data_IF_881749917427
#
_entry.id   IF_881749917427
#
_cell.length_a   1.000
_cell.length_b   1.000
_cell.length_c   1.000
_cell.angle_alpha   90.00
_cell.angle_beta   90.00
_cell.angle_gamma   90.00
#
_symmetry.space_group_name_H-M   'P 1'
#
loop_
_entity.id
_entity.type
_entity.pdbx_description
1 polymer ?
#
# COMPACT_ATOMS: atom_id res chain seq x y z
N UNK A 1 31.21 2.07 5.50
CA UNK A 1 30.36 3.40 5.28
C UNK A 1 30.03 4.13 4.45
N UNK A 2 30.76 4.53 3.74
CA UNK A 2 30.58 4.99 2.31
C UNK A 2 30.21 4.48 1.53
N UNK A 3 30.29 3.15 1.12
CA UNK A 3 29.78 2.13 0.17
C UNK A 3 28.19 1.99 0.50
N UNK A 4 27.61 2.29 1.74
CA UNK A 4 26.54 2.01 2.35
C UNK A 4 25.66 3.52 1.96
N UNK A 5 26.17 4.35 2.22
CA UNK A 5 25.53 5.47 1.97
C UNK A 5 25.52 5.84 0.41
N UNK A 6 26.10 5.31 -0.08
CA UNK A 6 26.26 5.61 -1.51
C UNK A 6 25.43 4.28 -2.39
N UNK A 7 24.78 3.69 -2.05
CA UNK A 7 23.93 2.15 -1.91
C UNK A 7 22.61 2.66 -1.84
N UNK A 8 22.43 3.51 -0.64
CA UNK A 8 21.28 3.72 -0.15
C UNK A 8 20.93 5.20 -0.45
N UNK A 9 21.44 6.37 -1.17
CA UNK A 9 20.96 7.19 -2.11
C UNK A 9 20.51 6.83 -3.34
N UNK A 10 21.56 6.08 -4.11
CA UNK A 10 20.97 5.02 -5.20
C UNK A 10 19.30 4.30 -5.20
N UNK A 11 19.69 3.75 -4.21
CA UNK A 11 18.38 2.84 -3.67
C UNK A 11 17.04 3.79 -3.56
N UNK A 12 17.29 5.22 -2.85
CA UNK A 12 16.35 6.17 -2.83
C UNK A 12 15.84 7.03 -4.09
N UNK A 13 16.60 6.80 -4.92
CA UNK A 13 16.90 7.63 -6.53
C UNK A 13 16.21 6.17 -7.34
N UNK A 14 16.11 5.66 -6.66
CA UNK A 14 15.47 4.19 -7.82
C UNK A 14 14.26 4.10 -7.43
N UNK A 15 14.11 4.26 -6.13
CA UNK A 15 12.50 4.08 -5.11
C UNK A 15 11.37 5.41 -5.56
N UNK A 16 11.91 6.45 -5.91
CA UNK A 16 11.42 7.83 -6.29
C UNK A 16 11.23 7.56 -7.95
N UNK A 17 12.15 7.58 -8.86
CA UNK A 17 12.10 7.00 -10.00
C UNK A 17 11.25 6.33 -10.20
N UNK A 18 10.82 5.13 -9.70
CA UNK A 18 10.37 4.27 -10.15
C UNK A 18 8.59 4.83 -9.76
N UNK A 19 8.33 5.38 -8.41
CA UNK A 19 7.06 5.99 -8.08
C UNK A 19 6.73 7.08 -8.81
N UNK A 20 7.18 7.75 -9.51
CA UNK A 20 6.98 8.93 -10.55
C UNK A 20 6.78 8.09 -11.68
N UNK A 21 7.26 6.74 -12.21
CA UNK A 21 6.85 6.16 -13.60
C UNK A 21 5.83 5.45 -13.14
N UNK A 22 5.69 5.05 -12.07
CA UNK A 22 4.34 4.09 -11.97
C UNK A 22 3.13 4.76 -12.07
N UNK A 23 3.17 6.05 -11.28
CA UNK A 23 2.08 6.95 -10.97
C UNK A 23 1.55 7.52 -12.42
N UNK A 24 2.64 7.69 -13.12
CA UNK A 24 2.20 8.50 -14.44
C UNK A 24 1.48 7.41 -15.33
N UNK A 25 2.54 6.56 -15.31
CA UNK A 25 1.79 5.37 -16.25
C UNK A 25 0.41 4.77 -15.84
N UNK A 26 0.09 4.81 -14.70
CA UNK A 26 -1.35 4.04 -14.04
C UNK A 26 -2.25 5.48 -14.39
N UNK A 27 -2.01 6.65 -14.04
CA UNK A 27 -2.55 7.95 -14.52
C UNK A 27 -3.06 7.67 -16.06
N UNK A 28 -1.83 7.68 -17.03
CA UNK A 28 -2.25 7.58 -18.59
C UNK A 28 -3.02 6.63 -18.55
N UNK A 29 -2.88 5.58 -18.38
CA UNK A 29 -3.72 3.85 -18.52
C UNK A 29 -5.31 4.47 -17.98
N UNK A 30 -5.50 4.77 -17.28
CA UNK A 30 -6.77 5.29 -16.34
C UNK A 30 -7.55 6.20 -17.15
N UNK A 31 -6.93 7.52 -18.05
CA UNK A 31 -7.45 8.18 -18.77
C UNK A 31 -8.12 7.90 -19.77
N UNK A 32 -7.22 7.07 -20.51
CA UNK A 32 -7.44 6.11 -21.94
C UNK A 32 -8.68 5.35 -21.77
N UNK A 33 -9.57 5.09 -20.48
CA UNK A 33 -10.61 4.14 -19.77
C UNK A 33 -11.36 5.10 -19.18
N UNK A 34 -11.49 6.58 -19.30
CA UNK A 34 -12.03 7.47 -18.44
C UNK A 34 -12.27 6.94 -17.39
N UNK A 35 -10.94 6.68 -16.43
CA UNK A 35 -11.38 5.70 -15.14
C UNK A 35 -10.36 7.63 -14.34
N UNK A 36 -11.30 7.47 -12.89
CA UNK A 36 -10.78 8.46 -12.08
C UNK A 36 -10.02 8.33 -11.76
N UNK A 37 -8.87 9.44 -11.00
CA UNK A 37 -7.93 9.33 -10.32
C UNK A 37 -7.80 8.68 -8.59
N UNK A 38 -9.73 9.06 -8.05
CA UNK A 38 -9.59 8.16 -7.01
C UNK A 38 -9.52 6.68 -6.76
N UNK A 39 -10.05 6.50 -7.86
CA UNK A 39 -10.09 4.36 -8.55
C UNK A 39 -8.51 3.97 -8.66
N UNK A 40 -8.01 4.48 -8.88
CA UNK A 40 -6.93 4.54 -9.81
C UNK A 40 -6.07 4.14 -8.28
N UNK A 41 -6.28 5.48 -7.45
CA UNK A 41 -5.60 5.47 -6.04
C UNK A 41 -5.92 4.29 -5.37
N UNK A 42 -7.42 3.97 -5.46
CA UNK A 42 -7.81 2.62 -4.90
C UNK A 42 -7.84 1.45 -5.22
N UNK A 43 -7.24 1.12 -6.17
CA UNK A 43 -6.74 0.20 -7.36
C UNK A 43 -5.59 -0.33 -7.10
N UNK A 44 -4.85 0.14 -8.48
CA UNK A 44 -3.92 0.18 -9.18
C UNK A 44 -2.72 0.61 -8.43
N UNK A 45 -2.59 1.21 -7.38
CA UNK A 45 -1.82 1.97 -6.71
C UNK A 45 -1.45 1.09 -5.77
N UNK A 46 -2.65 1.65 -4.77
CA UNK A 46 -2.58 0.67 -3.78
C UNK A 46 -2.55 -0.99 -3.86
N UNK A 47 -3.06 -1.75 -4.56
CA UNK A 47 -2.16 -3.38 -5.01
C UNK A 47 -1.08 -3.08 -5.41
N UNK A 48 -0.49 -2.11 -6.24
CA UNK A 48 1.03 -2.33 -6.68
C UNK A 48 1.93 -1.94 -5.44
N UNK A 49 1.24 -0.88 -4.38
CA UNK A 49 2.15 -0.72 -3.36
C UNK A 49 2.38 -1.95 -2.40
N UNK A 50 1.07 -2.09 -1.80
CA UNK A 50 1.04 -3.24 -0.87
C UNK A 50 1.49 -4.50 -1.39
N UNK A 51 1.90 -4.67 -2.32
CA UNK A 51 2.48 -6.16 -3.06
C UNK A 51 3.52 -6.42 -2.20
N UNK A 52 4.00 -5.83 -1.80
CA UNK A 52 5.45 -6.47 -0.81
C UNK A 52 5.30 -7.08 0.37
N UNK A 53 3.92 -6.02 1.01
CA UNK A 53 3.07 -6.79 2.93
C UNK A 53 2.79 -7.98 2.37
N UNK A 54 1.88 -8.33 0.99
CA UNK A 54 0.68 -9.16 0.99
C UNK A 54 1.86 -10.46 0.63
N UNK A 55 2.86 -10.04 -0.06
CA UNK A 55 3.92 -11.68 -0.18
C UNK A 55 4.49 -11.51 1.46
N UNK A 56 4.87 -10.75 1.58
CA UNK A 56 5.79 -11.24 3.05
C UNK A 56 4.88 -11.80 4.11
N UNK A 57 3.23 -11.16 4.21
CA UNK A 57 2.42 -11.70 4.83
C UNK A 57 2.00 -13.32 4.33
N UNK A 58 1.99 -13.71 3.30
CA UNK A 58 1.57 -14.92 2.80
C UNK A 58 2.65 -15.90 2.81
N UNK A 59 3.79 -15.65 2.65
CA UNK A 59 4.97 -16.42 3.25
C UNK A 59 5.31 -16.63 4.68
N UNK A 60 4.85 -15.71 5.64
CA UNK A 60 4.88 -15.69 6.71
C UNK A 60 3.98 -16.82 7.13
N UNK A 61 2.48 -16.66 6.94
CA UNK A 61 1.66 -17.82 6.99
C UNK A 61 2.06 -19.03 6.50
N UNK A 62 2.55 -19.47 5.53
CA UNK A 62 3.33 -20.66 4.77
C UNK A 62 4.41 -21.20 5.57
N UNK A 63 5.64 -20.51 6.20
CA UNK A 63 6.44 -20.67 7.27
C UNK A 63 5.66 -20.58 8.70
N UNK A 64 4.36 -21.02 8.93
CA UNK A 64 4.41 -20.90 10.41
C UNK A 64 4.35 -20.07 10.98
N UNK A 65 4.38 -18.44 10.66
CA UNK A 65 4.87 -17.28 11.54
C UNK A 65 3.79 -16.39 11.33
N UNK A 66 2.58 -16.37 11.68
CA UNK A 66 1.23 -15.97 11.61
C UNK A 66 1.63 -14.73 12.69
N UNK A 67 2.06 -14.90 13.47
CA UNK A 67 2.35 -13.04 14.10
C UNK A 67 3.20 -12.15 13.32
N UNK A 68 4.22 -12.53 12.24
CA UNK A 68 4.46 -11.68 11.49
C UNK A 68 3.74 -11.38 10.50
N UNK A 69 2.92 -12.22 9.80
CA UNK A 69 1.52 -11.37 8.95
C UNK A 69 0.54 -10.94 9.67
N UNK A 70 0.33 -10.33 10.82
CA UNK A 70 -0.64 -9.82 11.37
C UNK A 70 0.31 -8.29 11.70
N UNK A 71 1.59 -8.35 12.33
CA UNK A 71 2.71 -7.67 12.18
C UNK A 71 2.75 -6.66 11.02
N UNK A 72 2.82 -6.87 9.82
CA UNK A 72 2.65 -6.74 8.71
C UNK A 72 1.80 -5.75 8.68
N UNK A 73 0.17 -6.04 8.61
CA UNK A 73 -1.10 -5.93 8.51
C UNK A 73 -1.01 -4.66 9.62
N UNK A 74 -0.73 -4.90 10.60
CA UNK A 74 -1.02 -3.67 11.54
C UNK A 74 -0.07 -2.69 11.93
N UNK A 75 1.57 -3.09 11.26
CA UNK A 75 2.26 -1.79 11.27
C UNK A 75 1.90 -1.31 10.05
N UNK A 76 2.00 -1.95 8.43
CA UNK A 76 1.73 -1.05 7.29
C UNK A 76 0.09 -0.24 7.44
N UNK A 77 -0.61 -0.20 8.21
CA UNK A 77 -1.74 0.46 8.61
C UNK A 77 -1.97 1.35 9.34
N UNK A 78 -1.23 0.81 10.29
CA UNK A 78 -0.78 2.43 11.22
C UNK A 78 -0.05 3.24 10.57
N UNK A 79 1.00 2.95 9.57
CA UNK A 79 2.28 3.69 8.80
C UNK A 79 1.58 4.61 8.44
N UNK A 80 0.54 3.98 7.57
CA UNK A 80 -0.07 4.38 6.38
C UNK A 80 -1.33 5.51 6.62
N UNK A 81 -1.70 5.23 8.32
CA UNK A 81 -2.85 6.44 8.79
C UNK A 81 -1.79 7.52 8.92
N UNK A 82 -0.81 7.01 10.40
CA UNK A 82 -0.05 8.12 11.25
C UNK A 82 1.30 9.24 10.00
N UNK A 83 1.43 8.38 9.58
CA UNK A 83 2.71 8.86 8.80
C UNK A 83 2.62 9.24 7.45
N UNK A 84 2.42 8.62 6.63
CA UNK A 84 1.65 8.73 4.91
C UNK A 84 0.24 9.33 4.90
N UNK A 85 -0.78 9.68 5.52
CA UNK A 85 -1.98 10.31 5.58
C UNK A 85 -1.15 11.36 6.46
N UNK A 86 -1.09 11.46 7.58
CA UNK A 86 0.03 12.52 8.14
C UNK A 86 0.40 13.50 7.27
N UNK A 87 1.40 13.46 6.53
CA UNK A 87 3.06 13.99 5.42
C UNK A 87 1.73 14.39 4.73
N UNK A 88 0.97 13.87 4.48
CA UNK A 88 -0.35 14.13 2.91
C UNK A 88 -0.86 14.91 3.49
N UNK A 89 -1.84 15.23 4.83
CA UNK A 89 -2.44 16.59 5.16
C UNK A 89 -1.64 17.67 5.01
N UNK A 90 -0.30 17.89 5.42
CA UNK A 90 0.80 18.94 5.01
C UNK A 90 0.88 19.39 3.67
N UNK A 91 0.30 18.44 2.81
CA UNK A 91 1.03 18.77 1.16
C UNK A 91 -0.10 19.04 0.31
N UNK A 92 -1.72 18.75 0.89
CA UNK A 92 -3.00 18.67 0.11
C UNK A 92 -3.63 20.10 0.56
N UNK A 93 -3.35 20.81 -0.77
CA UNK A 93 -3.87 22.20 -0.45
C UNK A 93 -5.90 21.94 -0.39
N UNK A 94 -5.96 21.15 -1.00
CA UNK A 94 -7.61 21.09 -1.31
C UNK A 94 -7.68 19.49 -1.79
N UNK A 95 -8.70 18.96 -0.77
CA UNK A 95 -9.40 17.95 -1.41
C UNK A 95 -10.69 18.23 -1.76
N UNK A 96 -10.52 17.93 -3.29
CA UNK A 96 -11.97 18.44 -4.03
C UNK A 96 -13.10 17.79 -3.24
N UNK A 97 -14.30 18.33 -3.19
CA UNK A 97 -15.41 18.34 -2.97
C UNK A 97 -15.94 16.39 -3.30
N UNK A 98 -15.90 15.94 -4.56
CA UNK A 98 -16.21 14.69 -5.00
C UNK A 98 -15.80 13.72 -4.20
N UNK A 99 -14.72 14.05 -3.45
CA UNK A 99 -14.81 12.53 -1.94
C UNK A 99 -16.04 11.83 -1.79
N UNK A 100 -16.20 10.67 -2.22
CA UNK A 100 -17.59 9.89 -1.97
C UNK A 100 -17.50 9.37 -0.55
N UNK A 101 -18.32 9.69 0.69
CA UNK A 101 -17.99 8.69 2.20
C UNK A 101 -18.86 7.89 1.73
N UNK A 102 -19.06 7.06 0.77
CA UNK A 102 -19.24 5.63 0.27
C UNK A 102 -18.56 4.83 -0.11
N UNK A 103 -16.90 5.48 -0.46
CA UNK A 103 -15.82 4.73 -0.18
C UNK A 103 -15.15 4.48 0.86
N UNK A 104 -15.27 4.82 1.95
CA UNK A 104 -14.68 4.67 3.44
C UNK A 104 -15.48 3.52 3.78
N UNK A 105 -16.86 3.26 3.15
CA UNK A 105 -17.21 2.42 4.27
C UNK A 105 -17.17 0.75 4.60
N UNK A 106 -16.31 0.55 3.35
CA UNK A 106 -15.71 -0.82 2.97
C UNK A 106 -14.31 -0.65 4.33
N UNK A 107 -13.76 0.40 4.45
CA UNK A 107 -12.70 0.35 4.81
C UNK A 107 -12.96 0.47 6.58
N UNK A 108 -14.19 1.30 7.00
CA UNK A 108 -15.03 0.86 8.31
C UNK A 108 -15.36 -0.43 8.45
N UNK A 109 -16.24 -0.62 7.79
CA UNK A 109 -16.35 -2.20 7.76
C UNK A 109 -15.22 -3.38 7.94
N UNK A 110 -14.05 -3.41 7.45
CA UNK A 110 -13.00 -4.13 7.58
C UNK A 110 -11.90 -3.77 8.88
N UNK A 111 -12.05 -2.37 9.65
CA UNK A 111 -11.39 -2.35 10.53
C UNK A 111 -12.29 -2.42 11.57
N UNK A 112 -13.27 -2.26 11.85
CA UNK A 112 -14.80 -2.89 13.18
C UNK A 112 -14.37 -4.32 12.96
N UNK A 113 -14.21 -4.94 11.78
CA UNK A 113 -14.42 -6.45 11.82
C UNK A 113 -12.98 -6.91 12.23
N UNK A 114 -11.78 -6.42 11.50
CA UNK A 114 -10.68 -6.62 12.59
C UNK A 114 -10.89 -6.32 13.90
N UNK A 115 -10.67 -5.51 14.72
CA UNK A 115 -10.99 -5.27 15.99
C UNK A 115 -11.38 -6.64 16.65
N UNK A 116 -12.70 -6.75 15.89
CA UNK A 116 -13.85 -7.54 16.34
C UNK A 116 -12.98 -9.16 16.42
N UNK A 117 -12.32 -9.42 15.14
CA UNK A 117 -11.25 -10.59 15.33
C UNK A 117 -10.25 -10.85 16.40
N UNK A 118 -10.00 -9.42 16.44
CA UNK A 118 -8.83 -9.62 17.32
C UNK A 118 -8.96 -10.04 18.93
N UNK A 119 -10.39 -10.18 19.40
CA UNK A 119 -10.43 -10.24 20.72
C UNK A 119 -10.37 -11.49 21.42
N UNK A 120 -10.54 -12.57 20.61
CA UNK A 120 -10.30 -13.95 21.37
C UNK A 120 -8.67 -14.43 20.25
N UNK A 121 -8.17 -13.04 19.45
CA UNK A 121 -6.93 -13.62 19.14
C UNK A 121 -6.88 -14.62 18.23
N UNK A 122 -7.62 -15.31 17.32
CA UNK A 122 -8.18 -16.45 16.30
C UNK A 122 -8.76 -15.68 15.15
N UNK A 123 -8.65 -16.06 13.88
CA UNK A 123 -9.05 -15.98 13.02
C UNK A 123 -9.79 -16.95 12.80
N UNK A 124 -11.34 -16.90 12.76
CA UNK A 124 -12.25 -17.93 12.44
C UNK A 124 -12.54 -17.76 10.86
N UNK A 125 -12.60 -19.17 10.64
CA UNK A 125 -13.53 -18.68 8.99
C UNK A 125 -14.66 -18.25 8.51
N UNK A 126 -15.35 -18.01 9.75
CA UNK A 126 -16.60 -17.03 9.79
C UNK A 126 -16.12 -15.77 9.26
N UNK A 127 -14.86 -15.02 9.87
CA UNK A 127 -14.54 -13.54 10.09
C UNK A 127 -13.48 -13.36 9.12
N UNK A 128 -12.96 -14.80 8.00
CA UNK A 128 -12.80 -14.62 7.03
C UNK A 128 -13.56 -14.64 6.07
N UNK A 129 -14.62 -15.55 6.03
CA UNK A 129 -15.91 -15.01 5.08
C UNK A 129 -16.23 -13.61 5.09
N UNK A 130 -16.34 -12.42 5.71
CA UNK A 130 -16.56 -11.49 6.73
C UNK A 130 -15.72 -10.63 5.49
N UNK A 131 -14.58 -10.69 6.01
CA UNK A 131 -13.53 -9.80 4.87
C UNK A 131 -13.70 -10.07 3.62
N UNK A 132 -13.66 -11.33 2.77
CA UNK A 132 -14.09 -11.48 1.23
C UNK A 132 -15.49 -11.25 1.32
N UNK A 133 -16.55 -10.75 1.73
CA UNK A 133 -17.73 -10.27 1.72
C UNK A 133 -17.67 -8.49 1.65
N UNK A 134 -16.77 -8.47 2.48
CA UNK A 134 -16.21 -6.42 2.30
C UNK A 134 -15.43 -6.33 1.00
N UNK A 135 -14.60 -7.40 1.09
CA UNK A 135 -13.47 -6.89 -0.60
C UNK A 135 -14.77 -7.09 -1.65
N UNK A 136 -15.67 -8.34 -1.84
CA UNK A 136 -16.40 -8.17 -2.96
C UNK A 136 -17.18 -6.91 -2.71
N UNK A 137 -17.66 -6.26 -1.98
CA UNK A 137 -18.58 -5.02 -1.70
C UNK A 137 -17.58 -3.81 -2.26
N UNK A 138 -16.76 -3.51 -1.52
CA UNK A 138 -15.65 -2.91 -2.18
C UNK A 138 -15.37 -2.77 -3.70
N UNK A 139 -14.91 -3.66 -4.04
CA UNK A 139 -15.42 -3.82 -5.97
C UNK A 139 -16.70 -3.74 -6.40
N UNK A 140 -17.77 -3.66 -5.65
CA UNK A 140 -18.99 -3.28 -6.02
C UNK A 140 -19.20 -1.86 -5.94
N UNK A 141 -18.61 -1.34 -4.74
CA UNK A 141 -18.65 -0.01 -4.69
C UNK A 141 -17.99 0.60 -5.92
N UNK A 142 -16.35 0.21 -6.21
CA UNK A 142 -15.69 0.76 -7.09
C UNK A 142 -16.36 0.40 -8.25
N UNK A 143 -16.70 -0.19 -8.77
CA UNK A 143 -17.29 -0.52 -9.92
C UNK A 143 -18.66 0.46 -9.74
N UNK A 144 -19.24 1.13 -9.30
CA UNK A 144 -20.86 1.99 -9.01
C UNK A 144 -19.91 3.86 -8.99
N UNK A 145 -18.73 4.23 -8.34
CA UNK A 145 -18.47 5.09 -8.18
C UNK A 145 -17.76 5.66 -9.76
N UNK A 146 -19.19 6.11 -10.22
CA UNK A 146 -18.76 7.09 -11.53
C UNK A 146 -18.00 8.35 -11.53
N UNK A 147 -18.00 9.04 -9.89
CA UNK A 147 -17.78 10.31 -9.30
C UNK A 147 -16.24 10.80 -10.01
N UNK A 148 -15.80 11.59 -10.94
CA UNK A 148 -14.81 11.85 -11.30
C UNK A 148 -14.37 10.91 -12.96
N UNK A 149 -14.97 10.61 -13.51
CA UNK A 149 -14.67 10.01 -15.00
C UNK A 149 -14.01 11.50 -15.40
N UNK A 150 -12.72 11.10 -15.59
CA UNK A 150 -12.21 12.36 -16.99
C UNK A 150 -12.72 11.95 -18.15
N UNK A 151 -12.90 12.95 -18.97
CA UNK A 151 -13.30 12.68 -20.66
C UNK A 151 -11.64 12.50 -20.91
N UNK A 152 -12.44 10.72 -21.77
CA UNK A 152 -11.66 10.27 -22.45
C UNK A 152 -11.30 10.86 -23.15
N UNK A 153 -9.93 10.94 -23.46
CA UNK A 153 -9.07 11.76 -23.82
C UNK A 153 -8.48 11.21 -25.26
N UNK A 154 -9.31 11.15 -26.48
CA UNK A 154 -8.96 10.86 -27.67
C UNK A 154 -7.46 10.95 -28.32
N UNK A 155 -6.65 10.41 -27.47
CA UNK A 155 -5.33 10.59 -27.87
C UNK A 155 -4.69 9.32 -28.51
N UNK A 156 -3.56 8.89 -29.36
CA UNK A 156 -2.72 7.17 -29.92
C UNK A 156 -2.26 7.64 -28.46
N UNK A 157 -2.35 7.34 -27.31
CA UNK A 157 -1.87 6.49 -26.32
C UNK A 157 -1.68 4.96 -26.43
N UNK A 158 -0.16 5.06 -26.90
CA UNK A 158 0.06 3.36 -26.97
C UNK A 158 0.41 2.67 -25.57
N UNK A 159 -0.92 1.67 -25.88
CA UNK A 159 -1.46 1.08 -24.64
C UNK A 159 -0.29 0.15 -23.85
N UNK A 160 0.73 -0.48 -25.41
CA UNK A 160 1.80 -1.19 -24.47
C UNK A 160 3.10 -0.52 -24.30
N UNK A 161 3.63 0.53 -24.28
CA UNK A 161 4.15 1.44 -23.87
C UNK A 161 3.90 1.82 -22.32
N UNK A 162 2.52 2.30 -22.07
CA UNK A 162 2.20 2.47 -20.63
C UNK A 162 2.34 1.55 -19.57
N UNK A 163 1.89 0.30 -20.28
CA UNK A 163 1.48 -0.87 -19.43
C UNK A 163 3.40 -1.09 -19.38
N UNK A 164 4.44 -1.39 -20.13
CA UNK A 164 5.77 -1.69 -19.88
C UNK A 164 6.03 -0.84 -18.85
N UNK A 165 5.80 0.61 -18.88
CA UNK A 165 6.43 1.57 -18.23
C UNK A 165 5.81 1.83 -16.44
N UNK A 166 4.66 1.03 -16.90
CA UNK A 166 3.83 0.82 -15.62
C UNK A 166 4.48 -0.62 -14.50
N UNK A 167 4.96 -1.50 -15.53
CA UNK A 167 5.25 -2.77 -14.54
C UNK A 167 7.21 -2.30 -14.57
N UNK A 168 7.42 -1.77 -15.30
CA UNK A 168 9.29 -1.29 -15.02
C UNK A 168 9.19 -0.44 -13.67
N UNK A 169 7.86 0.66 -13.73
CA UNK A 169 7.93 1.85 -12.66
C UNK A 169 7.91 0.87 -11.34
N UNK A 170 6.82 -0.12 -11.14
CA UNK A 170 6.22 -1.06 -10.13
C UNK A 170 7.82 -1.41 -9.46
N UNK A 171 8.12 -2.01 -10.34
CA UNK A 171 9.35 -3.21 -9.89
C UNK A 171 10.49 -2.07 -9.72
N UNK A 172 10.74 -1.01 -10.41
CA UNK A 172 11.80 0.01 -9.54
C UNK A 172 11.52 0.15 -8.49
N UNK A 173 10.27 0.43 -8.24
CA UNK A 173 9.35 1.30 -6.94
C UNK A 173 9.76 -0.05 -5.31
N UNK A 174 9.47 -1.33 -6.03
CA UNK A 174 9.66 -2.55 -4.90
C UNK A 174 10.69 -2.44 -4.82
N UNK A 175 11.91 -2.51 -5.67
CA UNK A 175 13.29 -3.02 -5.56
C UNK A 175 14.02 -1.76 -4.96
N UNK A 176 13.84 -0.69 -5.22
CA UNK A 176 14.28 0.40 -4.53
C UNK A 176 14.00 0.95 -3.32
N UNK A 177 12.85 0.21 -2.82
CA UNK A 177 12.41 0.15 -1.76
C UNK A 177 13.31 -0.69 -0.75
N UNK A 178 13.28 -2.24 -1.05
CA UNK A 178 13.94 -3.19 -0.46
C UNK A 178 15.33 -3.00 -0.40
N UNK A 179 16.12 -2.39 -1.31
CA UNK A 179 17.40 -2.02 -1.49
C UNK A 179 17.86 -0.87 -0.12
N UNK A 180 16.39 0.87 -0.25
CA UNK A 180 16.43 1.31 0.65
C UNK A 180 16.74 0.84 2.41
N UNK A 181 16.16 0.10 2.51
CA UNK A 181 15.74 -0.60 4.08
C UNK A 181 17.00 -1.06 3.92
N UNK A 182 17.57 -2.04 3.56
CA UNK A 182 18.94 -3.16 3.46
C UNK A 182 19.79 -1.90 3.86
N UNK A 183 20.09 -1.29 3.16
CA UNK A 183 21.38 0.00 3.06
C UNK A 183 21.12 0.75 4.05
N UNK A 184 19.88 1.49 4.42
CA UNK A 184 19.61 2.07 6.12
C UNK A 184 19.84 1.83 7.16
N UNK A 185 19.46 0.27 7.29
CA UNK A 185 20.02 -0.93 8.15
C UNK A 185 21.60 -1.28 8.31
N UNK A 186 21.82 -1.65 7.59
CA UNK A 186 23.70 -1.43 7.73
C UNK A 186 24.56 -0.52 7.70
N UNK A 187 23.61 1.08 7.26
CA UNK A 187 24.06 2.32 8.25
C UNK A 187 23.84 2.54 9.14
N UNK A 188 22.80 2.49 9.51
CA UNK A 188 22.23 2.97 11.08
C UNK A 188 23.45 1.85 11.94
N UNK A 189 23.21 0.59 11.71
CA UNK A 189 24.58 -0.27 12.35
C UNK A 189 25.71 -0.39 12.32
N UNK A 190 26.49 0.48 11.72
CA UNK A 190 27.81 0.95 10.98
C UNK A 190 28.11 2.35 11.83
N UNK A 191 27.02 3.29 12.70
CA UNK A 191 27.14 4.43 13.35
C UNK A 191 26.91 3.86 14.59
N UNK A 192 26.42 2.86 15.33
CA UNK A 192 25.79 2.44 16.18
C UNK A 192 25.13 2.30 16.76
N UNK A 193 23.98 2.53 16.23
CA UNK A 193 22.65 2.16 16.17
C UNK A 193 21.80 1.29 16.61
N UNK A 194 21.51 0.04 18.00
CA UNK A 194 21.36 -0.71 17.85
C UNK A 194 20.16 -1.62 17.52
N UNK A 195 20.48 -2.99 17.03
CA UNK A 195 19.35 -3.82 16.21
C UNK A 195 18.37 -3.72 16.54
N UNK A 196 17.70 -3.71 17.74
CA UNK A 196 16.25 -3.29 18.62
C UNK A 196 15.84 -2.18 17.95
N UNK A 197 16.39 -0.79 18.12
CA UNK A 197 15.78 0.08 17.27
C UNK A 197 15.67 0.21 15.76
N UNK A 198 16.85 0.15 15.06
CA UNK A 198 17.23 -0.50 13.85
C UNK A 198 15.61 -0.86 13.51
N UNK A 199 15.11 -2.22 13.92
CA UNK A 199 14.14 -3.16 13.98
C UNK A 199 12.82 -2.60 13.82
N UNK A 200 12.75 -1.65 15.34
CA UNK A 200 11.65 -0.83 15.53
C UNK A 200 11.20 0.21 14.68
N UNK A 201 12.28 0.61 13.75
CA UNK A 201 12.23 1.91 13.22
C UNK A 201 12.42 1.43 11.60
N UNK A 202 13.56 1.03 10.92
CA UNK A 202 13.57 1.34 9.90
C UNK A 202 12.67 -0.31 8.72
N UNK A 203 12.80 -0.81 9.73
CA UNK A 203 12.41 -2.25 9.19
C UNK A 203 10.69 -1.86 9.51
N UNK A 204 10.06 -1.70 10.62
CA UNK A 204 8.76 -1.40 10.45
C UNK A 204 8.12 -0.44 9.23
N UNK A 205 8.63 0.63 8.83
CA UNK A 205 8.74 1.43 8.15
C UNK A 205 8.57 1.07 6.71
N UNK A 206 9.59 0.35 6.11
CA UNK A 206 10.52 -0.48 5.04
C UNK A 206 9.35 -0.73 4.40
N UNK A 207 8.38 -1.72 4.83
CA UNK A 207 7.41 -2.33 4.18
C UNK A 207 6.61 -0.98 3.66
N UNK A 208 5.97 -0.12 4.28
CA UNK A 208 5.35 0.94 3.42
C UNK A 208 6.12 2.17 2.83
N UNK A 209 7.53 1.87 2.33
CA UNK A 209 8.35 2.97 1.72
C UNK A 209 7.49 2.59 0.22
N UNK A 210 6.72 2.10 -0.33
CA UNK A 210 6.36 2.18 -1.97
C UNK A 210 5.39 2.94 -1.48
N UNK A 211 4.09 2.78 -0.64
CA UNK A 211 3.14 3.70 -0.36
C UNK A 211 3.66 5.01 -0.22
N UNK A 212 4.52 5.55 0.34
CA UNK A 212 5.24 6.74 1.17
C UNK A 212 5.44 7.11 -0.81
N UNK A 213 6.30 7.27 -1.20
CA UNK A 213 7.12 7.27 -2.44
C UNK A 213 5.77 7.63 -3.04
N UNK A 214 5.08 6.34 -3.53
CA UNK A 214 3.78 6.55 -4.90
C UNK A 214 3.12 7.91 -3.94
N UNK A 215 2.17 7.92 -2.78
CA UNK A 215 1.53 9.14 -2.36
C UNK A 215 2.31 10.09 -2.70
N UNK A 216 3.86 10.29 -2.35
CA UNK A 216 4.55 11.75 -2.57
C UNK A 216 4.80 12.23 -3.92
N UNK A 217 4.80 10.99 -4.53
CA UNK A 217 4.81 11.59 -6.52
C UNK A 217 3.62 11.78 -6.77
N UNK A 218 2.69 11.06 -6.42
CA UNK A 218 0.79 11.55 -6.74
C UNK A 218 0.83 13.53 -6.40
N UNK A 219 0.84 13.42 -5.35
CA UNK A 219 1.35 14.75 -4.34
C UNK A 219 1.36 15.88 -5.03
N UNK A 220 3.01 15.42 -5.73
CA UNK A 220 3.75 16.37 -6.66
C UNK A 220 3.14 17.06 -7.79
N UNK A 221 2.16 15.78 -8.25
CA UNK A 221 1.63 15.75 -9.71
C UNK A 221 0.76 16.37 -9.59
N UNK A 222 0.38 17.07 -8.50
CA UNK A 222 -1.41 17.36 -7.67
C UNK A 222 -2.31 16.60 -7.61
N UNK A 223 -2.48 15.28 -7.61
CA UNK A 223 -3.50 14.36 -7.66
C UNK A 223 -3.85 14.02 -6.63
N UNK A 224 -4.56 14.83 -6.23
CA UNK A 224 -4.78 14.28 -4.58
C UNK A 224 -5.96 13.60 -4.44
N UNK A 225 -6.83 12.99 -5.40
CA UNK A 225 -7.84 11.93 -5.35
C UNK A 225 -7.12 10.94 -5.14
N UNK A 226 -5.94 10.51 -6.15
CA UNK A 226 -4.93 9.44 -6.04
C UNK A 226 -4.17 9.31 -4.69
N UNK A 227 -3.63 9.79 -3.94
CA UNK A 227 -3.43 9.99 -2.75
C UNK A 227 -4.04 9.36 -1.71
N UNK A 228 -5.48 9.66 -1.47
CA UNK A 228 -6.26 9.86 -0.65
C UNK A 228 -7.01 7.94 -0.99
N UNK A 229 -7.20 7.96 -2.46
CA UNK A 229 -7.80 6.23 -2.91
C UNK A 229 -6.28 5.29 -2.63
N UNK A 230 -5.26 5.72 -2.52
CA UNK A 230 -4.07 5.03 -2.27
C UNK A 230 -4.07 4.58 -0.63
N UNK A 231 -4.08 5.34 -0.10
CA UNK A 231 -4.10 5.39 1.48
C UNK A 231 -5.10 4.78 1.95
N UNK A 232 -6.56 4.97 1.19
CA UNK A 232 -7.95 4.24 2.02
C UNK A 232 -7.10 2.81 1.16
N UNK A 233 -7.10 2.15 0.16
CA UNK A 233 -7.03 1.29 -0.95
C UNK A 233 -6.24 0.51 -0.27
N UNK A 234 -4.91 1.03 0.23
CA UNK A 234 -3.84 -0.35 0.65
C UNK A 234 -4.20 -0.57 2.03
N UNK A 235 -5.15 0.62 3.10
CA UNK A 235 -5.48 -0.22 4.15
C UNK A 235 -6.52 -0.97 4.47
N UNK A 236 -7.48 -1.16 3.08
CA UNK A 236 -8.43 -1.65 3.05
C UNK A 236 -7.90 -3.44 2.08
N UNK A 237 -6.84 -3.17 1.80
CA UNK A 237 -6.55 -4.64 0.79
C UNK A 237 -5.67 -5.00 1.61
N UNK A 238 -4.66 -4.77 2.68
CA UNK A 238 -4.27 -5.12 3.86
C UNK A 238 -5.03 -6.44 4.46
N UNK A 239 -5.89 -5.44 4.97
CA UNK A 239 -7.12 -6.20 5.76
C UNK A 239 -8.09 -7.54 4.88
N UNK A 240 -8.71 -7.40 3.77
CA UNK A 240 -9.23 -7.94 3.03
C UNK A 240 -8.62 -9.25 2.10
N UNK A 241 -7.43 -8.75 1.90
CA UNK A 241 -6.59 -9.83 1.41
C UNK A 241 -5.89 -10.87 2.33
N UNK A 242 -5.02 -10.64 3.46
CA UNK A 242 -3.88 -10.51 4.00
C UNK A 242 -5.04 -11.72 5.38
N UNK A 243 -5.45 -11.23 6.09
CA UNK A 243 -6.67 -11.53 7.11
C UNK A 243 -7.06 -13.06 6.90
N UNK A 244 -7.87 -13.12 5.31
CA UNK A 244 -8.91 -14.38 4.92
C UNK A 244 -7.71 -15.34 4.64
N UNK A 245 -6.46 -14.85 4.37
CA UNK A 245 -5.73 -15.88 4.21
C UNK A 245 -5.06 -16.75 5.71
N UNK A 246 -4.97 -15.97 6.47
CA UNK A 246 -4.57 -16.16 7.61
C UNK A 246 -5.43 -16.86 8.05
N UNK A 247 -6.99 -17.04 8.30
CA UNK A 247 -7.80 -17.57 9.14
C UNK A 247 -8.44 -19.28 8.22
N UNK A 248 -7.82 -18.81 6.56
CA UNK A 248 -8.26 -20.24 5.90
C UNK A 248 -7.16 -21.11 6.27
N UNK A 249 -5.32 -20.46 6.15
CA UNK A 249 -4.54 -21.36 5.81
C UNK A 249 -4.01 -21.83 7.64
N UNK A 250 -4.07 -20.76 8.32
CA UNK A 250 -3.69 -20.94 9.51
C UNK A 250 -4.54 -22.04 10.99
N UNK A 251 -4.28 -22.88 11.49
CA UNK A 251 -4.88 -23.34 12.66
C UNK A 251 -4.32 -22.43 13.98
N UNK A 252 -3.61 -21.38 13.85
CA UNK A 252 -3.22 -20.91 14.72
C UNK A 252 -3.94 -20.52 16.07
N UNK A 253 -4.27 -19.97 16.81
CA UNK A 253 -4.07 -19.67 18.46
C UNK A 253 -3.37 -18.44 18.06
N UNK A 254 -3.20 -17.14 18.00
CA UNK A 254 -1.79 -16.49 17.99
C UNK A 254 -1.52 -16.26 19.02
N UNK A 255 -0.01 -16.97 19.26
CA UNK A 255 0.76 -16.69 20.34
C UNK A 255 0.88 -15.04 20.57
N UNK A 256 0.23 -14.30 21.37
CA UNK A 256 0.72 -13.15 21.89
C UNK A 256 1.16 -13.71 23.40
N UNK A 257 2.33 -13.62 23.45
CA UNK A 257 3.56 -13.78 24.44
C UNK A 257 4.17 -12.07 24.53
#
# INVERSE_FOLDING_TARGET
>A
MLTNISLLLLSIATLVYGAEKFVDASSKIARKFGISDLFVGLTIIALGTSAPEIFVAISSIFNSAEAVAIGTIVGSNITNIALIFGVSCFAINQIKKNFSLSSLIPFLLSFFLFLFALRDLTFSLFESLGFIAIFFYFLIILSKDRSGFNEVVSGSTNMFKNLTILLVGLSLLILGSNFAVIYAEKFALSIGISEVVVSLTILALGTSLPELAATISAILKGKNQMVIGNIIGSNILNLVIIVPIIGIFSNAIMPIE
#
